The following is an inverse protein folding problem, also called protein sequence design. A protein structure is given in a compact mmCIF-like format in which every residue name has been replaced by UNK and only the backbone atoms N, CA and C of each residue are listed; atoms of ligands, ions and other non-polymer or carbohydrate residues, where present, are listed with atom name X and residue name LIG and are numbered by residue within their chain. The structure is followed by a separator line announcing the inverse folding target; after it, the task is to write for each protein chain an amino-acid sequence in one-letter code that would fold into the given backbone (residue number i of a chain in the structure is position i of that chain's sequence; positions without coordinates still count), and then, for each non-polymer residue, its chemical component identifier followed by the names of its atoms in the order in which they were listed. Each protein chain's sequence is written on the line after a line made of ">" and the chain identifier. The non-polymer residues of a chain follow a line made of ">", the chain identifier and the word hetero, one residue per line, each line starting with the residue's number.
data_IF_955222284120
#
_entry.id   IF_955222284120
#
_cell.length_a   1.000
_cell.length_b   1.000
_cell.length_c   1.000
_cell.angle_alpha   90.00
_cell.angle_beta   90.00
_cell.angle_gamma   90.00
#
_symmetry.space_group_name_H-M   'P 1'
#
loop_
_entity.id
_entity.type
_entity.pdbx_description
1 polymer ?
#
# COMPACT_ATOMS: atom_id res chain seq x y z
N UNK A 1 10.68 -58.00 27.08
CA UNK A 1 11.08 -56.85 26.86
C UNK A 1 10.17 -55.61 25.56
N UNK A 2 9.14 -55.28 25.92
CA UNK A 2 8.40 -54.45 25.07
C UNK A 2 9.16 -53.56 24.92
N UNK A 3 9.45 -53.53 23.82
CA UNK A 3 10.46 -52.04 23.69
C UNK A 3 8.80 -50.90 23.20
N UNK A 4 8.50 -49.86 24.11
CA UNK A 4 7.85 -48.80 23.91
C UNK A 4 8.60 -47.48 22.70
N UNK A 5 8.02 -48.05 21.27
CA UNK A 5 8.30 -46.84 20.38
C UNK A 5 7.45 -45.68 20.26
N UNK A 6 7.71 -45.16 21.17
CA UNK A 6 7.15 -43.83 21.45
C UNK A 6 7.48 -42.98 20.18
N UNK A 7 6.92 -43.18 18.70
CA UNK A 7 6.87 -41.95 17.62
C UNK A 7 5.76 -41.05 18.05
N UNK A 8 6.73 -39.89 18.40
CA UNK A 8 6.62 -38.72 18.64
C UNK A 8 6.57 -38.26 17.26
N UNK A 9 5.18 -38.55 16.61
CA UNK A 9 5.04 -37.61 15.07
C UNK A 9 5.02 -36.06 15.67
N UNK A 10 5.72 -35.13 15.18
CA UNK A 10 6.19 -33.61 15.47
C UNK A 10 5.14 -33.63 14.51
N UNK A 11 3.73 -33.02 14.74
CA UNK A 11 2.95 -32.54 13.83
C UNK A 11 3.51 -31.04 13.66
N UNK A 12 4.60 -30.78 12.73
CA UNK A 12 5.05 -29.75 12.39
C UNK A 12 3.89 -28.66 12.01
N UNK A 13 3.01 -27.80 12.72
CA UNK A 13 1.84 -27.28 12.11
C UNK A 13 2.80 -25.97 11.73
N UNK A 14 2.55 -25.60 9.89
CA UNK A 14 2.73 -24.81 9.34
C UNK A 14 1.78 -23.73 9.45
N UNK A 15 2.34 -22.79 10.09
CA UNK A 15 1.72 -22.01 10.14
C UNK A 15 1.58 -21.36 9.22
N UNK A 16 0.75 -21.43 7.89
CA UNK A 16 0.79 -20.03 6.97
C UNK A 16 0.44 -19.16 7.13
N UNK A 17 1.45 -17.89 7.81
CA UNK A 17 0.93 -16.81 8.37
C UNK A 17 0.66 -15.87 6.62
N UNK A 18 -0.73 -15.53 6.16
CA UNK A 18 -1.04 -14.68 5.17
C UNK A 18 -0.47 -14.08 5.21
N UNK A 19 0.79 -13.40 4.50
CA UNK A 19 1.30 -12.11 4.89
C UNK A 19 0.64 -11.25 3.65
N UNK A 20 -0.36 -10.76 4.07
CA UNK A 20 -0.82 -9.21 3.19
C UNK A 20 0.31 -8.80 2.72
N UNK A 21 0.97 -8.24 1.83
CA UNK A 21 1.77 -6.94 1.57
C UNK A 21 0.84 -5.98 1.10
N UNK A 22 1.40 -4.83 2.10
CA UNK A 22 0.65 -3.38 1.56
C UNK A 22 0.97 -3.13 0.41
N UNK A 23 -0.01 -3.18 -0.91
CA UNK A 23 -0.05 -1.95 -1.97
C UNK A 23 0.04 -0.40 -1.57
N UNK A 24 1.94 -0.02 -2.54
CA UNK A 24 1.40 1.38 -1.93
C UNK A 24 1.54 2.19 -3.32
N UNK A 25 0.32 3.07 -3.11
CA UNK A 25 -0.01 3.88 -4.02
C UNK A 25 0.87 5.21 -3.77
N UNK A 26 0.64 5.96 -4.81
CA UNK A 26 1.42 7.61 -4.69
C UNK A 26 0.39 8.46 -5.74
N UNK A 27 0.01 9.56 -5.20
CA UNK A 27 -0.59 10.43 -5.36
C UNK A 27 0.54 11.94 -5.91
N UNK A 28 0.64 12.12 -7.18
CA UNK A 28 1.20 13.01 -7.65
C UNK A 28 0.65 14.54 -8.33
N UNK A 29 0.45 15.23 -7.92
CA UNK A 29 0.19 16.25 -7.80
C UNK A 29 1.08 17.55 -7.46
N UNK A 30 0.42 19.13 -8.29
CA UNK A 30 1.13 20.04 -7.92
C UNK A 30 0.15 21.02 -6.77
N UNK A 31 0.66 19.98 -5.41
CA UNK A 31 0.24 20.85 -4.40
C UNK A 31 0.98 22.32 -4.18
N UNK A 32 1.97 22.59 -4.48
CA UNK A 32 2.20 23.95 -4.70
C UNK A 32 2.66 24.55 -6.12
N UNK A 33 2.39 25.72 -6.20
CA UNK A 33 2.50 26.15 -7.64
C UNK A 33 1.13 26.88 -7.59
N UNK A 34 0.72 27.29 -9.37
CA UNK A 34 -0.47 27.65 -9.82
C UNK A 34 -1.72 26.91 -9.89
N UNK A 35 -2.01 25.45 -9.34
CA UNK A 35 -3.24 24.81 -8.85
C UNK A 35 -3.26 24.16 -7.84
N UNK A 36 -2.82 25.11 -7.02
CA UNK A 36 -2.82 24.14 -5.20
C UNK A 36 -3.95 24.50 -4.03
N UNK A 37 -4.74 25.44 -4.84
CA UNK A 37 -5.94 25.37 -4.50
C UNK A 37 -6.77 24.32 -4.73
N UNK A 38 -6.66 23.71 -6.16
CA UNK A 38 -7.52 22.68 -6.29
C UNK A 38 -7.32 21.16 -5.56
N UNK A 39 -5.88 20.70 -6.00
CA UNK A 39 -5.12 19.71 -5.69
C UNK A 39 -5.53 18.83 -4.21
N UNK A 40 -5.73 19.69 -3.83
CA UNK A 40 -6.08 18.86 -2.23
C UNK A 40 -7.43 17.75 -2.05
N UNK A 41 -8.67 18.68 -2.81
CA UNK A 41 -9.84 18.12 -3.00
C UNK A 41 -9.58 17.16 -3.80
N UNK A 42 -8.59 17.07 -5.19
CA UNK A 42 -8.08 16.09 -5.77
C UNK A 42 -8.00 14.58 -5.26
N UNK A 43 -6.50 14.85 -4.38
CA UNK A 43 -6.30 14.14 -3.58
C UNK A 43 -6.94 12.78 -2.99
N UNK A 44 -8.00 14.03 -1.54
CA UNK A 44 -8.68 13.60 -0.74
C UNK A 44 -9.88 12.45 -1.46
N UNK A 45 -9.95 12.78 -3.07
CA UNK A 45 -11.22 12.15 -3.83
C UNK A 45 -10.50 11.10 -4.23
N UNK A 46 -9.35 10.92 -4.65
CA UNK A 46 -8.94 9.61 -4.78
C UNK A 46 -8.14 8.84 -3.53
N UNK A 47 -7.81 9.05 -2.37
CA UNK A 47 -7.61 8.48 -1.14
C UNK A 47 -9.17 7.93 -0.92
N UNK A 48 -9.93 9.01 -0.93
CA UNK A 48 -11.42 8.01 -0.38
C UNK A 48 -11.60 6.74 -1.18
N UNK A 49 -11.45 7.17 -2.59
CA UNK A 49 -11.24 5.84 -3.31
C UNK A 49 -10.34 4.63 -3.32
N UNK A 50 -9.60 4.96 -2.47
CA UNK A 50 -8.41 4.30 -2.28
C UNK A 50 -8.79 3.05 -0.99
N UNK A 51 -9.14 4.06 0.02
CA UNK A 51 -9.78 3.57 0.83
C UNK A 51 -11.10 2.77 1.03
N UNK A 52 -11.98 3.17 0.46
CA UNK A 52 -13.11 2.17 0.12
C UNK A 52 -12.81 0.90 -0.52
N UNK A 53 -12.00 0.58 -1.95
CA UNK A 53 -11.41 -0.25 -2.05
C UNK A 53 -10.78 -1.07 -1.16
N UNK A 54 -9.79 -0.93 -0.73
CA UNK A 54 -8.87 -0.86 0.87
C UNK A 54 -10.05 -1.99 1.97
N UNK A 55 -11.09 -0.97 2.17
CA UNK A 55 -11.84 -1.26 3.69
C UNK A 55 -13.04 -2.55 2.75
N UNK A 56 -13.57 -2.82 1.67
CA UNK A 56 -13.83 -4.00 0.70
C UNK A 56 -13.77 -5.05 1.23
N UNK A 57 -12.66 -5.23 1.38
CA UNK A 57 -11.72 -6.87 1.51
C UNK A 57 -11.73 -7.75 0.52
N UNK A 58 -12.32 -7.14 -0.99
CA UNK A 58 -12.32 -7.41 -1.85
C UNK A 58 -10.73 -7.12 -3.16
N UNK A 59 -10.38 -6.07 -2.47
CA UNK A 59 -8.83 -5.95 -3.79
C UNK A 59 -8.48 -6.93 -3.29
N UNK A 60 -7.97 -7.74 -4.35
CA UNK A 60 -6.50 -8.43 -4.45
C UNK A 60 -6.40 -9.25 -3.25
N UNK A 61 -7.89 -9.75 -3.17
CA UNK A 61 -7.87 -11.38 -1.95
C UNK A 61 -7.55 -10.58 -0.18
N UNK A 62 -8.15 -9.02 -0.62
CA UNK A 62 -7.95 -8.43 1.04
C UNK A 62 -6.54 -7.66 1.27
N UNK A 63 -5.71 -7.36 0.37
CA UNK A 63 -4.85 -6.34 0.66
C UNK A 63 -5.34 -4.83 0.25
N UNK A 64 -4.37 -4.49 1.53
CA UNK A 64 -4.57 -2.97 2.12
C UNK A 64 -3.98 -2.25 0.97
N UNK A 65 -4.48 -0.99 0.84
CA UNK A 65 -3.56 -0.09 0.24
C UNK A 65 -2.99 1.04 1.04
N UNK A 66 -2.47 1.40 0.96
CA UNK A 66 -1.38 2.52 1.69
C UNK A 66 -1.03 3.71 0.50
N UNK A 67 -1.13 5.21 1.02
CA UNK A 67 -1.19 6.22 0.08
C UNK A 67 -0.22 7.12 0.53
N UNK A 68 0.59 7.71 -0.39
CA UNK A 68 1.34 9.00 0.32
C UNK A 68 1.12 9.79 -1.35
N UNK A 69 1.43 11.26 -0.58
CA UNK A 69 1.39 12.43 -1.37
C UNK A 69 2.42 12.59 -1.69
N UNK A 70 3.00 13.45 -3.13
CA UNK A 70 4.07 14.11 -3.52
C UNK A 70 3.66 15.06 -4.52
N UNK A 71 4.49 16.17 -4.05
CA UNK A 71 3.99 17.36 -4.85
C UNK A 71 5.10 17.09 -5.94
N UNK A 72 4.57 17.57 -7.14
CA UNK A 72 4.90 17.87 -8.62
C UNK A 72 5.52 19.30 -8.77
N UNK A 73 4.54 19.79 -7.87
CA UNK A 73 4.38 21.90 -8.79
C UNK A 73 3.72 22.16 -9.59
N UNK A 74 3.94 20.83 -10.56
CA UNK A 74 2.99 21.10 -12.12
C UNK A 74 4.01 22.07 -13.02
N UNK A 75 4.64 22.58 -12.35
CA UNK A 75 5.45 23.94 -13.26
C UNK A 75 6.86 23.09 -13.77
N UNK A 76 7.36 22.36 -12.89
CA UNK A 76 9.01 22.03 -12.94
C UNK A 76 8.83 20.26 -13.17
N UNK A 77 9.44 20.12 -13.68
CA UNK A 77 9.89 19.04 -14.63
C UNK A 77 10.77 17.74 -13.49
N UNK A 78 11.61 18.90 -12.98
CA UNK A 78 12.85 18.31 -12.07
C UNK A 78 12.05 17.53 -10.64
N UNK A 79 11.54 18.71 -10.22
CA UNK A 79 10.23 18.56 -9.27
C UNK A 79 9.15 17.14 -9.40
N UNK A 80 9.01 17.16 -10.43
CA UNK A 80 8.22 15.81 -10.50
C UNK A 80 8.57 14.76 -10.50
N UNK A 81 9.94 14.70 -11.31
CA UNK A 81 10.81 13.53 -11.21
C UNK A 81 11.32 13.26 -9.78
N UNK A 82 11.77 14.28 -8.72
CA UNK A 82 12.20 13.96 -7.89
C UNK A 82 10.76 13.44 -6.82
N UNK A 83 9.81 13.94 -6.77
CA UNK A 83 8.54 13.59 -6.45
C UNK A 83 8.05 12.01 -6.77
N UNK A 84 8.46 11.51 -8.16
CA UNK A 84 8.13 10.21 -8.80
C UNK A 84 9.13 9.36 -7.84
N UNK A 85 10.40 10.08 -7.63
CA UNK A 85 11.52 9.10 -7.46
C UNK A 85 11.51 8.66 -5.99
N UNK A 86 11.26 9.47 -4.97
CA UNK A 86 10.55 9.59 -3.51
C UNK A 86 9.44 8.55 -3.26
N UNK A 87 8.55 8.12 -4.41
CA UNK A 87 7.55 7.27 -3.78
C UNK A 87 7.88 5.53 -4.55
N UNK A 88 9.43 5.27 -4.80
CA UNK A 88 9.62 4.24 -5.08
C UNK A 88 10.66 3.47 -4.19
#
# INVERSE_FOLDING_TARGET
>A
MKKLFITATIFVMTMTSNVFADIKMGIILGFTGPIESLTPAMAASAELAFKEASDSGSLLGGEKISIERADSTCVDSAAATTAAEGLV
#
